data_IF_520102865828
#
_entry.id   IF_520102865828
#
_cell.length_a   1.000
_cell.length_b   1.000
_cell.length_c   1.000
_cell.angle_alpha   90.00
_cell.angle_beta   90.00
_cell.angle_gamma   90.00
#
_symmetry.space_group_name_H-M   'P 1'
#
loop_
_entity.id
_entity.type
_entity.pdbx_description
1 polymer ?
#
# COMPACT_ATOMS: atom_id res chain seq x y z
N UNK A 1 0.46 -25.26 -11.85
CA UNK A 1 -0.38 -24.58 -10.68
C UNK A 1 0.35 -24.31 -9.53
N UNK A 2 0.98 -23.34 -9.84
CA UNK A 2 1.71 -22.57 -8.60
C UNK A 2 1.10 -21.56 -7.72
N UNK A 3 0.68 -22.30 -6.84
CA UNK A 3 0.27 -21.27 -5.66
C UNK A 3 1.17 -20.55 -4.90
N UNK A 4 1.50 -19.36 -5.51
CA UNK A 4 2.09 -18.57 -4.91
C UNK A 4 1.82 -17.48 -3.77
N UNK A 5 2.21 -17.97 -2.44
CA UNK A 5 2.01 -17.40 -1.11
C UNK A 5 2.83 -16.21 -0.95
N UNK A 6 2.08 -14.86 -1.26
CA UNK A 6 2.16 -13.81 -1.18
C UNK A 6 2.77 -13.22 0.27
N UNK A 7 3.86 -13.16 0.13
CA UNK A 7 4.51 -12.87 1.80
C UNK A 7 3.26 -11.79 2.67
N UNK A 8 3.04 -12.21 4.01
CA UNK A 8 2.52 -11.67 4.98
C UNK A 8 2.29 -10.34 4.90
N UNK A 9 3.67 -10.12 5.31
CA UNK A 9 3.87 -8.55 5.03
C UNK A 9 3.24 -7.79 4.38
N UNK A 10 3.78 -8.48 2.88
CA UNK A 10 3.16 -7.38 1.55
C UNK A 10 1.89 -7.40 1.56
N UNK A 11 1.02 -8.65 2.10
CA UNK A 11 -0.46 -8.52 1.93
C UNK A 11 -0.76 -7.02 2.96
N UNK A 12 -0.46 -7.33 4.03
CA UNK A 12 -0.80 -6.20 5.40
C UNK A 12 -0.15 -4.97 3.95
N UNK A 13 1.11 -4.64 3.89
CA UNK A 13 1.45 -3.56 3.08
C UNK A 13 -0.34 -3.09 1.71
N UNK A 14 -0.47 -3.98 1.41
CA UNK A 14 -1.41 -3.68 0.10
C UNK A 14 -2.50 -3.34 1.06
N UNK A 15 -2.87 -4.11 1.90
CA UNK A 15 -4.67 -3.86 2.59
C UNK A 15 -4.62 -2.94 3.63
N UNK A 16 -2.99 -1.76 4.04
CA UNK A 16 -2.80 -0.37 4.85
C UNK A 16 -2.86 0.16 3.40
N UNK A 17 -2.90 0.13 1.89
CA UNK A 17 -2.66 1.01 0.81
C UNK A 17 -3.69 1.16 0.35
N UNK A 18 -4.95 -0.17 0.89
CA UNK A 18 -6.30 0.07 -0.03
C UNK A 18 -7.16 1.46 1.03
N UNK A 19 -6.46 0.58 2.54
CA UNK A 19 -7.85 1.80 3.31
C UNK A 19 -7.28 3.39 3.75
N UNK A 20 -6.21 3.68 3.31
CA UNK A 20 -5.65 4.58 3.11
C UNK A 20 -6.00 5.53 1.86
N UNK A 21 -6.49 4.35 0.55
CA UNK A 21 -7.08 5.17 -0.59
C UNK A 21 -8.61 5.53 -0.21
N UNK A 22 -9.23 4.69 0.61
CA UNK A 22 -10.25 4.44 1.06
C UNK A 22 -10.73 5.97 2.09
N UNK A 23 -9.65 6.39 2.86
CA UNK A 23 -9.75 7.54 3.75
C UNK A 23 -9.81 8.43 2.85
N UNK A 24 -8.43 9.04 1.91
CA UNK A 24 -8.74 10.02 1.04
C UNK A 24 -10.07 10.03 0.27
N UNK A 25 -10.76 8.69 -0.36
CA UNK A 25 -12.08 9.30 -0.83
C UNK A 25 -13.24 9.70 -0.09
N UNK A 26 -13.10 9.13 1.35
CA UNK A 26 -13.91 10.12 2.24
C UNK A 26 -13.69 11.21 2.85
N UNK A 27 -12.29 11.65 2.41
CA UNK A 27 -11.79 13.72 2.53
C UNK A 27 -11.93 13.91 1.46
N UNK A 28 -12.56 13.74 0.33
CA UNK A 28 -12.98 14.45 -1.27
C UNK A 28 -13.88 14.96 -1.12
N UNK A 29 -14.33 16.32 -1.56
CA UNK A 29 -15.05 16.99 -1.93
C UNK A 29 -16.58 16.04 -2.67
N UNK A 30 -15.99 15.02 -3.22
CA UNK A 30 -16.95 14.43 -4.45
C UNK A 30 -17.30 13.42 -3.37
N UNK A 31 -17.19 12.63 -2.24
CA UNK A 31 -17.46 12.17 -1.45
C UNK A 31 -18.61 12.22 -0.60
N UNK A 32 -18.81 13.65 -0.93
CA UNK A 32 -19.75 14.44 -0.58
C UNK A 32 -21.08 14.98 -1.51
N UNK A 33 -21.30 13.91 -2.26
CA UNK A 33 -22.35 13.92 -3.05
C UNK A 33 -23.81 14.71 -2.02
N UNK A 34 -24.06 16.10 -2.13
CA UNK A 34 -24.88 16.46 -1.16
C UNK A 34 -26.48 15.56 -0.70
N UNK A 35 -26.91 14.77 -1.74
CA UNK A 35 -28.07 14.12 -2.01
C UNK A 35 -27.96 12.89 -1.48
N UNK A 36 -26.68 12.39 -0.50
CA UNK A 36 -26.99 11.03 0.28
C UNK A 36 -26.74 10.81 1.04
N UNK A 37 -26.73 12.73 1.96
CA UNK A 37 -26.74 12.88 3.30
C UNK A 37 -28.07 12.74 4.35
N UNK A 38 -29.04 12.50 3.45
CA UNK A 38 -29.82 13.01 3.86
C UNK A 38 -30.97 11.91 4.09
N UNK A 39 -30.19 10.58 3.82
CA UNK A 39 -31.10 8.87 3.84
C UNK A 39 -29.75 8.14 4.82
N UNK A 40 -28.67 8.77 4.79
CA UNK A 40 -27.46 7.50 5.50
C UNK A 40 -27.43 8.42 6.70
N UNK A 41 -27.45 8.19 8.07
CA UNK A 41 -27.21 8.95 9.05
C UNK A 41 -25.60 8.44 9.69
N UNK A 42 -25.07 8.31 8.36
CA UNK A 42 -23.42 7.90 8.34
C UNK A 42 -22.28 9.25 8.89
N UNK A 43 -21.88 9.16 10.32
CA UNK A 43 -20.69 10.32 10.57
C UNK A 43 -19.57 9.93 9.66
N UNK A 44 -19.42 10.43 8.77
CA UNK A 44 -18.11 10.69 8.25
C UNK A 44 -16.94 10.82 9.11
N UNK A 45 -16.90 11.66 9.97
CA UNK A 45 -15.59 11.71 11.11
C UNK A 45 -15.34 10.73 11.81
N UNK A 46 -16.54 10.26 12.50
CA UNK A 46 -16.09 8.79 13.09
C UNK A 46 -15.76 7.83 11.77
N UNK A 47 -16.01 7.43 10.84
CA UNK A 47 -15.88 6.49 10.04
C UNK A 47 -14.32 7.11 9.77
N UNK A 48 -13.85 7.90 9.15
CA UNK A 48 -12.48 8.60 9.11
C UNK A 48 -11.39 8.04 10.52
N UNK A 49 -12.29 8.08 11.73
CA UNK A 49 -11.58 7.94 12.63
C UNK A 49 -11.34 6.06 12.99
N UNK A 50 -12.29 5.55 12.68
CA UNK A 50 -12.10 4.06 12.78
C UNK A 50 -10.97 3.31 11.45
N UNK A 51 -11.18 4.19 10.44
CA UNK A 51 -9.95 4.03 9.16
C UNK A 51 -8.56 3.95 9.63
N UNK A 52 -8.51 5.35 10.16
CA UNK A 52 -7.47 5.63 10.96
C UNK A 52 -6.74 4.87 11.94
N UNK A 53 -7.63 4.12 12.88
CA UNK A 53 -7.31 3.40 14.19
C UNK A 53 -6.54 2.07 13.52
N UNK A 54 -7.73 1.30 12.57
CA UNK A 54 -6.81 0.35 12.06
C UNK A 54 -5.87 0.31 11.34
N UNK A 55 -5.87 1.29 10.21
CA UNK A 55 -4.63 1.78 9.73
C UNK A 55 -3.13 1.17 10.76
N UNK A 56 -3.28 2.45 12.12
CA UNK A 56 -2.61 2.00 12.78
C UNK A 56 -2.28 0.62 13.30
N UNK A 57 -3.03 0.11 13.77
CA UNK A 57 -2.90 -1.37 14.19
C UNK A 57 -2.51 -2.39 13.53
N UNK A 58 -2.67 -2.36 12.03
CA UNK A 58 -1.90 -2.88 11.10
C UNK A 58 -0.78 -2.69 10.36
N UNK A 59 -0.04 -1.10 10.72
CA UNK A 59 1.15 -1.03 10.62
C UNK A 59 1.76 -1.08 12.33
N UNK A 60 1.38 -1.47 13.40
CA UNK A 60 2.02 -2.83 14.40
C UNK A 60 2.08 -3.91 14.08
N UNK A 61 1.77 -4.39 13.29
CA UNK A 61 1.54 -6.24 12.59
C UNK A 61 2.74 -6.27 11.45
N UNK A 62 3.37 -4.87 11.01
CA UNK A 62 4.75 -4.57 10.72
C UNK A 62 6.28 -5.56 11.23
N UNK A 63 6.91 -6.13 10.28
CA UNK A 63 7.94 -6.37 11.38
C UNK A 63 8.78 -5.05 11.40
N UNK A 64 9.46 -5.25 12.29
CA UNK A 64 10.29 -3.53 13.06
C UNK A 64 11.37 -2.80 12.05
N UNK A 65 11.34 -3.69 10.75
CA UNK A 65 12.28 -3.08 9.93
C UNK A 65 11.34 -2.41 8.21
N UNK A 66 10.27 -3.61 8.06
CA UNK A 66 9.34 -2.50 7.62
C UNK A 66 8.58 -1.75 7.91
N UNK A 67 8.08 -1.74 9.01
CA UNK A 67 7.39 -0.58 9.81
C UNK A 67 8.33 0.29 9.62
N UNK A 68 9.21 0.32 10.38
CA UNK A 68 10.19 1.84 10.22
C UNK A 68 10.25 2.61 8.39
N UNK A 69 10.54 1.28 7.67
CA UNK A 69 10.64 2.02 6.20
C UNK A 69 9.36 2.47 5.82
N UNK A 70 8.07 1.60 6.22
CA UNK A 70 6.79 2.59 6.14
C UNK A 70 6.27 3.64 6.60
N UNK A 71 6.77 3.95 7.73
CA UNK A 71 7.06 5.13 8.76
C UNK A 71 7.76 6.51 8.34
N UNK A 72 8.69 6.03 6.87
CA UNK A 72 9.59 7.01 6.43
C UNK A 72 8.73 7.46 5.11
N UNK A 73 8.63 6.47 4.72
CA UNK A 73 8.18 6.74 2.95
C UNK A 73 6.26 7.25 3.08
N UNK A 74 5.85 6.44 3.61
CA UNK A 74 4.09 6.39 3.93
C UNK A 74 3.83 8.27 4.10
N UNK A 75 4.34 9.31 4.80
CA UNK A 75 3.53 10.27 4.33
C UNK A 75 4.23 11.24 3.25
N UNK A 76 4.74 10.89 2.99
CA UNK A 76 5.58 11.55 0.92
C UNK A 76 5.05 10.68 0.06
N UNK A 77 4.24 9.49 -0.01
CA UNK A 77 3.91 8.96 -0.73
C UNK A 77 2.19 8.11 -0.93
N UNK A 78 1.43 8.65 -2.27
CA UNK A 78 0.21 8.03 -2.14
C UNK A 78 0.23 6.04 -2.08
N UNK A 79 0.72 6.04 -2.67
CA UNK A 79 1.31 4.52 -2.86
C UNK A 79 2.88 4.13 -2.30
N UNK A 80 2.63 3.02 -1.18
CA UNK A 80 4.17 2.68 -0.82
C UNK A 80 4.06 1.24 -1.17
N UNK A 81 3.39 0.70 -2.01
CA UNK A 81 3.79 -0.97 -2.59
C UNK A 81 3.48 -0.77 -4.14
N UNK A 82 4.53 -0.35 -4.51
CA UNK A 82 4.03 -0.62 -6.14
C UNK A 82 4.40 -1.66 -7.24
N UNK A 83 4.10 -2.04 -8.13
CA UNK A 83 4.65 -3.20 -8.81
C UNK A 83 5.84 -2.60 -9.75
N UNK A 84 6.97 -3.54 -10.08
CA UNK A 84 7.42 -3.62 -11.16
C UNK A 84 6.92 -4.66 -12.63
N UNK A 85 7.24 -3.74 -14.06
CA UNK A 85 7.00 -4.32 -15.11
C UNK A 85 7.88 -4.08 -15.88
N UNK A 86 8.38 -5.06 -16.82
CA UNK A 86 9.68 -5.05 -17.39
C UNK A 86 10.67 -4.24 -16.85
N UNK A 87 11.06 -4.40 -15.63
CA UNK A 87 12.09 -4.21 -15.05
C UNK A 87 12.22 -2.72 -14.96
N UNK A 88 10.84 -2.12 -14.49
CA UNK A 88 10.65 -0.47 -14.11
C UNK A 88 9.87 -0.11 -12.82
N UNK A 89 10.12 0.25 -11.98
CA UNK A 89 9.83 0.62 -10.91
C UNK A 89 8.39 1.64 -11.18
N UNK A 90 7.63 1.74 -10.78
CA UNK A 90 6.18 2.22 -11.31
C UNK A 90 6.11 3.46 -10.04
N UNK A 91 6.67 3.45 -9.05
CA UNK A 91 6.54 4.46 -7.79
C UNK A 91 7.71 5.72 -8.31
N UNK A 92 8.87 5.57 -9.45
CA UNK A 92 9.73 6.39 -9.67
C UNK A 92 10.19 6.51 -11.37
N UNK A 93 9.51 5.58 -11.64
CA UNK A 93 10.23 5.44 -13.17
C UNK A 93 11.36 4.71 -13.59
N UNK A 94 11.99 4.46 -12.58
CA UNK A 94 13.81 4.06 -12.70
C UNK A 94 14.01 2.70 -13.10
N UNK A 95 14.71 1.98 -13.83
CA UNK A 95 15.22 0.65 -14.42
C UNK A 95 15.75 0.06 -12.71
N UNK A 96 15.04 -1.22 -12.53
CA UNK A 96 15.27 -2.15 -11.38
C UNK A 96 16.18 -3.13 -12.05
N UNK A 97 17.52 -3.21 -11.60
CA UNK A 97 18.64 -4.48 -12.20
C UNK A 97 17.74 -5.73 -12.43
N UNK A 98 18.12 -6.69 -13.33
CA UNK A 98 17.54 -7.84 -13.72
C UNK A 98 17.82 -8.98 -12.89
N UNK A 99 18.74 -9.30 -11.94
CA UNK A 99 19.08 -9.91 -10.87
C UNK A 99 18.10 -9.97 -9.97
N UNK A 100 17.16 -8.61 -9.94
CA UNK A 100 15.88 -8.27 -8.44
C UNK A 100 15.27 -8.51 -9.08
N UNK A 101 14.88 -9.00 -11.13
CA UNK A 101 13.46 -9.34 -11.44
C UNK A 101 12.87 -10.58 -11.78
N UNK A 102 13.94 -11.62 -11.53
CA UNK A 102 14.55 -13.00 -12.35
C UNK A 102 13.99 -14.01 -11.52
N UNK A 103 14.35 -13.69 -9.88
CA UNK A 103 14.30 -14.75 -9.08
C UNK A 103 12.66 -15.50 -8.38
N UNK A 104 12.88 -16.95 -8.67
CA UNK A 104 11.39 -17.39 -8.43
C UNK A 104 11.03 -17.56 -7.30
N UNK A 105 11.61 -16.73 -6.24
CA UNK A 105 10.78 -16.43 -5.12
C UNK A 105 10.43 -15.31 -4.79
N UNK A 106 10.48 -14.69 -6.23
CA UNK A 106 9.22 -13.35 -6.29
C UNK A 106 8.37 -12.59 -5.36
N UNK A 107 7.41 -12.98 -4.54
CA UNK A 107 6.52 -12.69 -3.75
C UNK A 107 7.24 -13.12 -1.92
N UNK A 108 8.01 -13.99 -1.68
CA UNK A 108 8.12 -15.01 -0.43
C UNK A 108 9.09 -13.56 0.29
N UNK A 109 9.47 -12.80 -0.87
CA UNK A 109 10.12 -11.66 0.26
C UNK A 109 9.92 -10.29 0.00
N UNK A 110 9.85 -9.30 0.84
CA UNK A 110 9.23 -7.77 0.74
C UNK A 110 10.60 -6.97 0.23
N UNK A 111 10.90 -7.07 -1.13
CA UNK A 111 11.70 -6.19 -1.50
C UNK A 111 11.60 -4.58 -1.58
N UNK A 112 12.58 -3.88 -1.92
CA UNK A 112 12.52 -2.16 -2.31
C UNK A 112 13.04 -1.63 -3.56
N UNK A 113 12.48 -1.05 -3.62
CA UNK A 113 13.15 -0.39 -4.60
C UNK A 113 14.67 0.86 -3.94
N UNK A 114 15.73 0.64 -4.61
CA UNK A 114 17.22 1.38 -4.11
C UNK A 114 16.82 3.09 -4.02
N UNK A 115 16.37 3.14 -5.11
CA UNK A 115 16.04 4.49 -5.77
C UNK A 115 14.95 5.61 -4.63
N UNK A 116 13.66 5.28 -4.82
CA UNK A 116 12.81 5.43 -3.77
C UNK A 116 12.58 5.28 -2.91
N UNK A 117 12.69 3.87 -2.68
CA UNK A 117 12.33 3.48 -1.70
C UNK A 117 10.81 2.20 -1.17
N UNK A 118 9.75 2.24 -1.80
CA UNK A 118 8.61 1.67 -2.13
C UNK A 118 9.14 0.02 -2.29
N UNK A 119 8.37 -0.37 -1.28
CA UNK A 119 7.96 -1.90 -1.26
C UNK A 119 7.78 -2.17 -3.03
N UNK A 120 8.48 -3.20 -3.26
CA UNK A 120 8.29 -3.64 -4.83
C UNK A 120 7.83 -5.00 -5.20
N UNK A 121 7.18 -5.21 -5.80
CA UNK A 121 6.36 -6.55 -6.18
C UNK A 121 7.09 -7.06 -8.09
N UNK A 122 7.05 -8.25 -8.31
CA UNK A 122 7.38 -8.06 -9.77
C UNK A 122 5.77 -8.66 -10.41
N UNK A 123 5.24 -7.94 -11.48
CA UNK A 123 4.25 -8.42 -12.31
C UNK A 123 4.97 -9.37 -13.46
N UNK A 124 4.27 -10.62 -13.92
CA UNK A 124 5.04 -11.56 -14.68
C UNK A 124 4.24 -10.75 -16.14
#
# INVERSE_FOLDING_TARGET
>A
MSNTLLNPQLSILLEIQDMRAQLRELGSAEGSAPMEQEHFNIDLDEAKQHLEEKIGEMVGELSPQIRARYNRIAPNRDRVVVPVIHGVCYGCFVSIPTATAGDQGVHQVVRTCENCGSFIYVKP
#
